data_IF_504249213779
#
_entry.id   IF_504249213779
#
_cell.length_a   1.000
_cell.length_b   1.000
_cell.length_c   1.000
_cell.angle_alpha   90.00
_cell.angle_beta   90.00
_cell.angle_gamma   90.00
#
_symmetry.space_group_name_H-M   'P 1'
#
loop_
_entity.id
_entity.type
_entity.pdbx_description
1 polymer ?
#
# COMPACT_ATOMS: atom_id res chain seq x y z
N UNK A 1 11.55 16.23 32.11
CA UNK A 1 11.12 15.68 30.90
C UNK A 1 11.47 15.91 29.80
N UNK A 2 12.04 15.25 28.30
CA UNK A 2 11.63 15.73 27.08
C UNK A 2 10.32 14.91 27.27
N UNK A 3 9.13 15.59 26.37
CA UNK A 3 8.14 14.68 26.22
C UNK A 3 8.28 14.08 25.19
N UNK A 4 8.08 12.45 24.81
CA UNK A 4 8.42 11.95 23.79
C UNK A 4 6.47 12.44 22.92
N UNK A 5 7.67 13.21 21.65
CA UNK A 5 6.37 12.97 20.69
C UNK A 5 6.31 12.05 20.37
N UNK A 6 4.53 11.42 20.68
CA UNK A 6 4.10 10.76 19.81
C UNK A 6 3.55 10.99 18.56
N UNK A 7 4.90 10.40 17.17
CA UNK A 7 4.64 10.57 16.39
C UNK A 7 3.69 9.21 15.94
N UNK A 8 2.23 9.52 16.33
CA UNK A 8 1.49 8.35 15.96
C UNK A 8 0.94 8.64 14.72
N UNK A 9 1.75 8.30 13.53
CA UNK A 9 1.35 8.01 11.77
C UNK A 9 0.20 7.19 12.44
N UNK A 10 -1.03 8.27 12.46
CA UNK A 10 -2.62 7.35 12.41
C UNK A 10 -3.13 7.66 11.09
N UNK A 11 -3.48 6.45 11.01
CA UNK A 11 -4.24 5.87 9.87
C UNK A 11 -5.71 7.14 9.90
N UNK A 12 -5.23 8.19 8.24
CA UNK A 12 -6.47 9.31 8.78
C UNK A 12 -7.14 8.28 7.64
N UNK A 13 -8.45 8.23 8.14
CA UNK A 13 -9.49 7.25 7.95
C UNK A 13 -10.33 7.72 6.89
N UNK A 14 -10.60 8.59 7.24
CA UNK A 14 -11.55 9.79 6.26
C UNK A 14 -10.88 10.01 4.49
N UNK A 15 -9.86 10.39 4.83
CA UNK A 15 -8.76 10.24 3.65
C UNK A 15 -8.34 9.20 2.63
N UNK A 16 -8.32 7.86 3.42
CA UNK A 16 -7.89 6.69 3.09
C UNK A 16 -9.20 6.20 2.51
N UNK A 17 -11.05 6.34 2.91
CA UNK A 17 -11.87 6.22 2.60
C UNK A 17 -12.30 6.75 1.13
N UNK A 18 -11.84 8.39 0.96
CA UNK A 18 -12.14 8.99 0.01
C UNK A 18 -11.40 8.20 -1.39
N UNK A 19 -10.39 7.67 -1.21
CA UNK A 19 -9.07 7.60 -2.39
C UNK A 19 -9.78 6.00 -2.05
N UNK A 20 -10.04 5.37 -1.46
CA UNK A 20 -10.87 3.87 -1.80
C UNK A 20 -12.06 3.55 -2.34
N UNK A 21 -12.97 5.33 -2.23
CA UNK A 21 -14.11 4.87 -2.71
C UNK A 21 -14.76 5.36 -4.26
N UNK A 22 -13.00 6.47 -4.61
CA UNK A 22 -12.89 7.19 -5.83
C UNK A 22 -12.10 5.59 -7.01
N UNK A 23 -11.23 4.82 -5.94
CA UNK A 23 -10.85 3.84 -7.01
C UNK A 23 -11.90 2.71 -7.34
N UNK A 24 -12.69 2.24 -6.21
CA UNK A 24 -13.40 1.40 -6.49
C UNK A 24 -14.75 1.93 -7.91
N UNK A 25 -15.07 3.04 -7.33
CA UNK A 25 -16.52 3.79 -8.41
C UNK A 25 -15.63 4.18 -9.98
N UNK A 26 -14.08 4.20 -9.81
CA UNK A 26 -13.28 4.69 -11.09
C UNK A 26 -13.86 3.38 -12.55
N UNK A 27 -13.98 2.30 -12.00
CA UNK A 27 -14.01 1.61 -13.03
C UNK A 27 -15.35 1.73 -13.50
N UNK A 28 -15.69 2.23 -14.95
CA UNK A 28 -17.06 2.41 -15.79
C UNK A 28 -18.44 1.04 -15.69
N UNK A 29 -18.06 0.05 -14.65
CA UNK A 29 -19.34 -0.74 -14.72
C UNK A 29 -20.12 -0.26 -13.53
N UNK A 30 -21.26 -0.78 -13.92
CA UNK A 30 -22.38 -0.46 -13.09
C UNK A 30 -22.61 -0.84 -11.69
N UNK A 31 -21.63 -1.72 -11.11
CA UNK A 31 -21.45 -1.90 -9.70
C UNK A 31 -20.59 -0.99 -8.81
N UNK A 32 -21.72 0.08 -8.20
CA UNK A 32 -20.95 0.91 -7.21
C UNK A 32 -21.03 0.29 -6.20
N UNK A 33 -19.68 -0.30 -5.62
CA UNK A 33 -19.33 -0.85 -4.52
C UNK A 33 -19.30 0.35 -3.06
N UNK A 34 -20.61 -0.32 -2.67
CA UNK A 34 -20.90 0.65 -1.35
C UNK A 34 -19.81 -0.16 -0.15
N UNK A 35 -19.08 0.85 0.05
CA UNK A 35 -18.30 0.66 1.40
C UNK A 35 -18.96 1.04 2.95
N UNK A 36 -19.36 0.07 3.45
CA UNK A 36 -20.50 0.49 4.69
C UNK A 36 -19.92 1.47 5.46
N UNK A 37 -20.33 1.96 6.33
CA UNK A 37 -19.72 2.64 7.30
C UNK A 37 -19.37 2.00 8.78
N UNK A 38 -19.12 1.12 8.61
CA UNK A 38 -18.37 0.16 9.41
C UNK A 38 -16.63 0.24 9.47
N UNK A 39 -15.80 -0.35 10.76
CA UNK A 39 -14.30 -0.29 10.24
C UNK A 39 -13.99 -1.13 9.23
N UNK A 40 -14.54 -1.51 8.32
CA UNK A 40 -14.01 -2.52 6.98
C UNK A 40 -12.57 -2.14 6.71
N UNK A 41 -12.83 -0.53 6.09
CA UNK A 41 -11.70 0.23 5.76
C UNK A 41 -10.36 0.17 6.54
N UNK A 42 -10.52 -0.36 7.71
CA UNK A 42 -8.89 -0.70 8.29
C UNK A 42 -8.84 -1.53 7.97
N UNK A 43 -9.46 -2.78 7.23
CA UNK A 43 -8.50 -4.21 7.24
C UNK A 43 -7.95 -3.68 6.06
N UNK A 44 -8.47 -2.86 4.97
CA UNK A 44 -8.30 -2.85 4.02
C UNK A 44 -6.57 -2.22 4.08
N UNK A 45 -7.11 -1.09 4.45
CA UNK A 45 -5.78 -0.49 5.06
C UNK A 45 -4.31 -1.21 5.44
N UNK A 46 -4.98 -1.87 6.15
CA UNK A 46 -3.70 -3.15 6.94
C UNK A 46 -3.16 -3.83 5.92
N UNK A 47 -4.07 -4.60 4.89
CA UNK A 47 -3.54 -4.99 3.59
C UNK A 47 -2.80 -4.45 2.70
N UNK A 48 -3.05 -3.01 2.77
CA UNK A 48 -2.56 -2.27 1.84
C UNK A 48 -1.13 -1.98 2.59
N UNK A 49 -0.83 -1.71 3.73
CA UNK A 49 0.14 -0.98 4.57
C UNK A 49 1.18 -2.73 4.13
N UNK A 50 0.86 -3.95 4.86
CA UNK A 50 1.54 -5.11 4.89
C UNK A 50 1.61 -5.22 2.98
N UNK A 51 1.06 -4.76 2.02
CA UNK A 51 1.47 -5.12 0.36
C UNK A 51 3.28 -3.94 0.57
N UNK A 52 2.50 -2.84 0.82
CA UNK A 52 3.65 -1.68 0.96
C UNK A 52 5.03 -2.00 1.87
N UNK A 53 4.75 -2.80 2.62
CA UNK A 53 5.89 -3.34 3.46
C UNK A 53 6.59 -4.31 2.67
N UNK A 54 5.56 -5.43 2.38
CA UNK A 54 6.69 -6.28 1.44
C UNK A 54 6.97 -5.62 0.32
N UNK A 55 6.96 -4.42 -0.48
CA UNK A 55 6.92 -4.05 -1.47
C UNK A 55 8.27 -3.55 -1.51
N UNK A 56 8.51 -2.92 -0.19
CA UNK A 56 10.09 -2.13 -0.18
C UNK A 56 10.82 -3.59 0.41
N UNK A 57 10.45 -4.60 1.12
CA UNK A 57 11.51 -5.36 1.48
C UNK A 57 11.88 -6.25 0.33
N UNK A 58 11.11 -7.17 -0.69
CA UNK A 58 11.31 -7.12 -1.71
C UNK A 58 12.16 -6.43 -2.78
N UNK A 59 12.02 -5.10 -2.75
CA UNK A 59 12.80 -3.98 -3.56
C UNK A 59 13.89 -4.26 -2.99
N UNK A 60 14.23 -4.16 -1.40
CA UNK A 60 15.97 -3.81 -1.32
C UNK A 60 16.18 -5.27 -1.39
N UNK A 61 15.90 -5.98 -1.34
CA UNK A 61 16.39 -7.27 -1.50
C UNK A 61 16.73 -8.13 -3.39
N UNK A 62 15.78 -7.14 -4.51
CA UNK A 62 16.30 -7.32 -5.38
C UNK A 62 17.09 -7.27 -6.29
N UNK A 63 18.64 -7.96 -6.01
CA UNK A 63 19.71 -7.61 -7.31
C UNK A 63 18.77 -7.47 -8.72
N UNK A 64 18.09 -7.58 -9.28
CA UNK A 64 17.12 -7.40 -10.44
C UNK A 64 16.43 -5.95 -10.47
N UNK A 65 17.10 -5.35 -11.48
CA UNK A 65 16.69 -4.28 -11.69
C UNK A 65 17.04 -2.67 -11.57
N UNK A 66 18.12 -2.19 -12.17
CA UNK A 66 18.67 -0.75 -11.99
C UNK A 66 20.04 -0.74 -10.98
N UNK A 67 20.81 0.52 -11.85
CA UNK A 67 22.10 0.53 -10.46
C UNK A 67 21.12 1.04 -9.35
N UNK A 68 21.80 0.39 -8.49
CA UNK A 68 22.08 0.61 -7.21
C UNK A 68 22.55 -0.67 -6.15
N UNK A 69 22.92 0.21 -5.07
CA UNK A 69 23.69 -0.46 -4.25
C UNK A 69 22.83 -1.60 -3.00
N UNK A 70 23.76 -2.56 -2.61
CA UNK A 70 22.74 -3.62 -1.79
C UNK A 70 22.01 -3.33 -0.72
N UNK A 71 20.68 -3.09 -0.74
CA UNK A 71 19.84 -2.61 0.30
C UNK A 71 19.16 -1.04 -0.24
N UNK A 72 19.66 -0.60 -1.18
CA UNK A 72 19.17 0.69 -1.97
C UNK A 72 17.71 0.37 -2.71
N UNK A 73 16.81 1.19 -2.39
CA UNK A 73 15.41 0.82 -2.93
C UNK A 73 15.37 1.94 -4.26
N UNK A 74 15.55 1.04 -5.73
CA UNK A 74 15.45 1.94 -7.10
C UNK A 74 13.90 1.98 -7.04
N UNK A 75 13.22 2.68 -8.23
CA UNK A 75 11.79 2.55 -9.22
C UNK A 75 12.06 1.06 -9.36
N UNK A 76 13.06 1.22 -10.53
CA UNK A 76 13.44 -0.01 -11.28
C UNK A 76 12.87 -1.72 -10.13
N UNK A 77 13.62 -1.38 -8.65
CA UNK A 77 13.38 -2.39 -7.93
C UNK A 77 11.96 -2.69 -7.10
N UNK A 78 11.19 -1.76 -7.29
CA UNK A 78 10.48 -1.66 -6.60
C UNK A 78 9.08 -2.06 -8.04
N UNK A 79 9.64 -1.78 -9.49
CA UNK A 79 8.78 -2.18 -10.18
C UNK A 79 8.72 -3.98 -10.45
N UNK A 80 9.61 -4.43 -9.93
CA UNK A 80 10.50 -5.89 -10.41
C UNK A 80 9.95 -6.60 -9.20
N UNK A 81 9.60 -5.83 -8.04
CA UNK A 81 9.10 -6.40 -6.59
C UNK A 81 7.66 -6.39 -6.75
N UNK A 82 6.78 -5.76 -7.43
CA UNK A 82 5.11 -4.96 -7.75
C UNK A 82 4.77 -6.56 -8.56
N UNK A 83 5.49 -6.38 -9.61
CA UNK A 83 4.93 -7.38 -10.68
C UNK A 83 5.53 -8.98 -9.68
N UNK A 84 6.17 -8.98 -8.80
CA UNK A 84 6.20 -10.16 -7.98
C UNK A 84 4.88 -10.79 -7.06
N UNK A 85 5.09 -9.37 -6.34
CA UNK A 85 3.88 -9.09 -5.10
C UNK A 85 2.23 -9.04 -5.73
N UNK A 86 2.07 -8.51 -6.98
CA UNK A 86 0.83 -8.09 -7.19
C UNK A 86 -0.08 -9.78 -7.82
N UNK A 87 1.11 -10.85 -7.68
CA UNK A 87 0.20 -12.27 -8.37
C UNK A 87 -0.14 -12.57 -6.81
N UNK A 88 0.51 -12.45 -5.86
CA UNK A 88 -0.08 -12.31 -4.41
C UNK A 88 -1.07 -12.22 -3.94
N UNK A 89 -1.58 -11.30 -4.61
CA UNK A 89 -2.36 -10.31 -4.16
C UNK A 89 -3.84 -10.43 -4.49
N UNK A 90 -3.61 -10.99 -6.03
CA UNK A 90 -5.10 -10.84 -6.84
C UNK A 90 -6.43 -11.51 -6.32
N UNK A 91 -6.36 -12.13 -5.26
CA UNK A 91 -7.56 -12.83 -4.78
C UNK A 91 -7.66 -14.30 -5.63
#
# INVERSE_FOLDING_TARGET
MPGIKKNRKTYNQSSFRRVLRSKLNSNEGSNTVGIKSDNCDILIYLIYMNYVNELINEGAKSQNGGAGEEGEVTEERLNNANDKLIKKYRG
#
